data_IF_293257748209
#
_entry.id   IF_293257748209
#
_cell.length_a   1.000
_cell.length_b   1.000
_cell.length_c   1.000
_cell.angle_alpha   90.00
_cell.angle_beta   90.00
_cell.angle_gamma   90.00
#
_symmetry.space_group_name_H-M   'P 1'
#
loop_
_entity.id
_entity.type
_entity.pdbx_description
1 polymer ?
#
# COMPACT_ATOMS: atom_id res chain seq x y z
N UNK A 1 -28.25 37.14 -6.12
CA UNK A 1 -28.39 36.05 -6.11
C UNK A 1 -27.04 35.20 -6.67
N UNK A 2 -26.07 35.09 -6.43
CA UNK A 2 -24.53 34.79 -7.10
C UNK A 2 -24.39 33.31 -6.61
N UNK A 3 -24.73 32.18 -8.04
CA UNK A 3 -24.02 30.87 -7.41
C UNK A 3 -22.30 30.70 -7.83
N UNK A 4 -22.48 30.18 -6.65
CA UNK A 4 -21.12 30.02 -6.30
C UNK A 4 -20.71 28.80 -7.02
N UNK A 5 -19.99 29.15 -7.89
CA UNK A 5 -19.66 27.57 -8.38
C UNK A 5 -18.57 26.62 -7.64
N UNK A 6 -19.04 25.71 -7.50
CA UNK A 6 -18.46 24.32 -6.91
C UNK A 6 -17.05 23.81 -7.40
N UNK A 7 -16.39 24.77 -6.73
CA UNK A 7 -14.70 24.98 -6.68
C UNK A 7 -14.37 23.07 -6.79
N UNK A 8 -13.59 22.93 -7.54
CA UNK A 8 -13.28 21.17 -7.82
C UNK A 8 -12.92 20.70 -6.63
N UNK A 9 -13.43 19.06 -7.09
CA UNK A 9 -13.53 17.84 -6.42
C UNK A 9 -11.53 17.71 -6.41
N UNK A 10 -10.84 17.43 -5.86
CA UNK A 10 -9.14 17.17 -5.30
C UNK A 10 -9.12 16.49 -6.80
N UNK A 11 -8.16 16.60 -7.34
CA UNK A 11 -8.18 16.24 -9.15
C UNK A 11 -7.92 14.87 -9.24
N UNK A 12 -8.70 14.01 -9.66
CA UNK A 12 -8.21 12.70 -10.19
C UNK A 12 -7.20 12.21 -10.40
N UNK A 13 -6.40 11.87 -9.23
CA UNK A 13 -5.01 11.27 -9.09
C UNK A 13 -5.06 10.28 -9.47
N UNK A 14 -4.32 9.96 -10.86
CA UNK A 14 -4.50 8.39 -11.30
C UNK A 14 -2.71 8.01 -11.35
N UNK A 15 -2.46 7.39 -10.35
CA UNK A 15 -1.30 6.92 -10.56
C UNK A 15 -0.86 6.02 -12.02
N UNK A 16 0.51 6.38 -12.18
CA UNK A 16 1.04 5.02 -12.99
C UNK A 16 1.28 4.15 -12.43
N UNK A 17 1.93 3.84 -11.89
CA UNK A 17 2.99 2.61 -10.85
C UNK A 17 2.03 2.64 -9.53
N UNK A 18 2.37 1.84 -9.02
CA UNK A 18 2.09 1.24 -6.93
C UNK A 18 3.94 0.50 -7.28
N UNK A 19 3.98 0.19 -5.71
CA UNK A 19 4.76 -0.60 -5.28
C UNK A 19 4.09 -1.70 -4.52
N UNK A 20 4.53 -2.96 -4.56
CA UNK A 20 4.08 -3.73 -4.51
C UNK A 20 5.15 -4.65 -3.27
N UNK A 21 5.33 -4.61 -2.03
CA UNK A 21 5.44 -5.28 -0.64
C UNK A 21 5.76 -6.68 -0.42
N UNK A 22 5.89 -7.67 -0.69
CA UNK A 22 5.33 -9.17 -0.52
C UNK A 22 6.20 -9.59 0.68
N UNK A 23 7.59 -8.62 1.33
CA UNK A 23 8.05 -8.86 2.48
C UNK A 23 7.48 -8.92 4.00
N UNK A 24 7.76 -8.13 4.98
CA UNK A 24 7.56 -8.15 6.44
C UNK A 24 7.14 -6.48 5.98
N UNK A 25 6.43 -6.14 7.22
CA UNK A 25 5.68 -4.42 7.88
C UNK A 25 6.95 -3.33 7.80
N UNK A 26 8.56 -4.51 8.32
CA UNK A 26 9.60 -3.54 8.10
C UNK A 26 10.31 -2.83 7.01
N UNK A 27 9.96 -3.81 5.82
CA UNK A 27 10.51 -4.01 4.89
C UNK A 27 9.56 -2.68 4.09
N UNK A 28 8.08 -2.67 3.86
CA UNK A 28 7.40 -2.01 3.44
C UNK A 28 7.38 -0.30 4.21
N UNK A 29 8.07 -0.34 5.73
CA UNK A 29 8.67 1.31 6.22
C UNK A 29 9.49 1.62 5.56
N UNK A 30 10.79 0.89 5.53
CA UNK A 30 11.81 1.05 4.63
C UNK A 30 11.67 1.53 3.64
N UNK A 31 10.85 0.70 2.63
CA UNK A 31 10.48 0.89 1.22
C UNK A 31 9.57 2.44 1.26
N UNK A 32 8.71 3.12 2.09
CA UNK A 32 8.22 4.18 1.96
C UNK A 32 9.09 4.98 2.69
N UNK A 33 9.65 4.80 3.40
CA UNK A 33 11.25 6.23 3.81
C UNK A 33 12.00 6.55 2.68
N UNK A 34 12.40 5.06 1.81
CA UNK A 34 13.07 5.58 0.89
C UNK A 34 12.57 6.04 -0.29
N UNK A 35 11.31 5.77 -0.79
CA UNK A 35 10.52 6.40 -1.71
C UNK A 35 10.11 7.72 -1.55
N UNK A 36 9.95 8.03 -0.30
CA UNK A 36 9.44 9.49 0.11
C UNK A 36 11.26 10.19 0.06
N UNK A 37 12.23 9.83 0.22
CA UNK A 37 13.26 10.74 0.57
C UNK A 37 13.84 10.24 -1.67
N UNK A 38 13.40 9.50 -1.93
CA UNK A 38 13.83 9.97 -3.70
C UNK A 38 12.68 10.69 -4.43
N UNK A 39 11.12 10.86 -4.16
CA UNK A 39 10.53 11.47 -4.54
C UNK A 39 10.42 13.15 -4.15
N UNK A 40 11.12 13.27 -3.26
CA UNK A 40 11.49 14.35 -2.42
C UNK A 40 12.68 15.52 -3.85
N UNK A 41 13.32 14.50 -4.31
CA UNK A 41 14.38 14.96 -5.42
C UNK A 41 13.59 15.25 -6.71
N UNK A 42 12.43 14.95 -6.97
CA UNK A 42 11.87 15.07 -8.02
C UNK A 42 10.69 16.03 -7.61
N UNK A 43 10.40 16.52 -6.56
CA UNK A 43 9.42 17.32 -5.92
C UNK A 43 9.74 19.07 -5.66
N UNK A 44 8.59 20.02 -5.89
CA UNK A 44 9.15 21.36 -5.43
C UNK A 44 8.21 21.47 -3.88
N UNK A 45 7.10 20.21 -3.34
CA UNK A 45 6.32 20.80 -2.09
C UNK A 45 6.53 19.23 -1.99
N UNK A 46 6.87 18.92 -0.17
CA UNK A 46 5.79 17.96 -0.19
C UNK A 46 5.11 18.22 1.27
N UNK A 47 4.20 17.06 1.54
CA UNK A 47 2.53 16.97 2.63
C UNK A 47 3.23 16.10 3.58
N UNK A 48 3.03 16.09 4.39
CA UNK A 48 2.36 14.95 5.73
C UNK A 48 1.31 15.47 6.31
N UNK A 49 0.28 14.23 6.26
CA UNK A 49 -1.06 14.20 6.52
C UNK A 49 -1.30 13.23 8.08
N UNK A 50 -1.56 13.95 9.01
CA UNK A 50 -1.55 12.96 10.34
C UNK A 50 -2.98 12.65 10.88
N UNK A 51 -3.35 11.78 11.30
CA UNK A 51 -4.52 11.01 11.16
C UNK A 51 -5.58 11.84 12.49
N UNK A 52 -4.56 12.43 13.49
CA UNK A 52 -5.31 13.57 14.33
C UNK A 52 -4.63 14.48 14.81
N UNK A 53 -5.21 15.34 15.25
CA UNK A 53 -4.41 16.65 16.05
C UNK A 53 -3.87 16.14 17.33
N UNK A 54 -4.12 14.75 17.89
CA UNK A 54 -3.55 14.47 19.54
C UNK A 54 -1.81 14.17 19.34
N UNK A 55 -1.15 14.70 20.06
CA UNK A 55 0.14 14.29 19.75
C UNK A 55 0.60 13.39 21.05
N UNK A 56 -0.35 13.25 21.89
CA UNK A 56 0.01 11.77 22.16
C UNK A 56 0.25 10.05 21.96
N UNK A 57 -0.60 10.11 20.28
CA UNK A 57 0.00 8.81 19.67
C UNK A 57 1.07 9.24 18.75
N UNK A 58 2.06 10.21 18.82
CA UNK A 58 3.31 10.56 17.92
C UNK A 58 4.22 10.57 18.84
N UNK A 59 5.57 9.97 18.25
CA UNK A 59 6.72 9.85 18.71
C UNK A 59 7.43 11.55 19.03
N UNK A 60 7.47 12.19 20.38
CA UNK A 60 8.34 12.81 21.13
C UNK A 60 9.31 13.42 19.96
N UNK A 61 10.01 12.54 19.31
CA UNK A 61 11.16 12.82 17.83
C UNK A 61 10.29 13.71 16.59
N UNK A 62 8.93 12.86 16.13
CA UNK A 62 8.01 13.15 14.89
C UNK A 62 7.30 14.79 15.18
N UNK A 63 7.09 14.70 16.53
CA UNK A 63 6.22 15.74 16.93
C UNK A 63 7.02 17.17 16.97
N UNK A 64 8.32 16.51 17.36
CA UNK A 64 9.95 17.75 17.42
C UNK A 64 10.31 18.47 16.02
N UNK A 65 10.41 17.69 15.08
CA UNK A 65 10.51 17.67 13.56
C UNK A 65 9.75 18.34 13.02
N UNK A 66 8.10 18.39 13.28
CA UNK A 66 6.63 18.63 12.62
C UNK A 66 6.84 20.48 13.18
N UNK A 67 7.06 20.31 14.50
CA UNK A 67 6.88 21.98 14.71
C UNK A 67 8.02 22.63 15.03
N UNK A 68 9.27 22.42 14.46
CA UNK A 68 10.86 23.15 14.31
C UNK A 68 10.40 23.75 12.93
N UNK A 69 10.52 22.43 12.03
CA UNK A 69 11.28 21.95 10.59
C UNK A 69 10.04 22.39 9.60
N UNK A 70 8.81 21.90 9.79
CA UNK A 70 7.83 21.95 8.47
C UNK A 70 6.41 23.00 9.05
N UNK A 71 6.41 23.52 8.18
CA UNK A 71 4.73 24.85 8.09
C UNK A 71 4.02 23.92 8.30
N UNK A 72 3.07 24.45 9.35
CA UNK A 72 1.47 23.60 9.47
C UNK A 72 0.42 24.17 8.62
N UNK A 73 -0.03 23.42 7.67
CA UNK A 73 -0.97 24.17 6.83
C UNK A 73 -2.67 24.78 7.56
N UNK A 74 -3.28 25.51 7.36
CA UNK A 74 -4.24 26.18 7.79
C UNK A 74 -5.41 24.27 7.63
N UNK A 75 -6.39 24.03 8.54
CA UNK A 75 -7.28 23.26 7.99
C UNK A 75 -8.47 23.05 6.86
N UNK A 76 -8.22 24.53 6.62
CA UNK A 76 -8.94 25.11 5.22
C UNK A 76 -8.16 25.50 3.96
N UNK A 77 -6.84 24.58 4.16
CA UNK A 77 -6.04 24.92 2.58
C UNK A 77 -6.01 23.24 2.50
N UNK A 78 -6.58 22.46 2.62
CA UNK A 78 -6.36 21.04 2.58
C UNK A 78 -7.71 20.47 2.39
N UNK A 79 -7.79 19.55 1.28
CA UNK A 79 -9.62 18.84 1.20
C UNK A 79 -9.71 18.01 2.26
N UNK A 80 -9.25 18.22 3.63
CA UNK A 80 -9.81 17.03 4.75
C UNK A 80 -9.33 18.15 5.97
N UNK A 81 -10.26 17.34 7.02
CA UNK A 81 -9.80 17.96 8.34
C UNK A 81 -8.85 17.33 9.16
N UNK A 82 -8.04 16.94 8.58
CA UNK A 82 -6.23 15.85 9.04
C UNK A 82 -5.76 17.33 9.22
N UNK A 83 -4.41 17.33 10.01
CA UNK A 83 -3.56 17.67 10.35
C UNK A 83 -2.49 18.10 9.57
N UNK A 84 -2.10 18.89 8.57
CA UNK A 84 -1.25 18.89 7.50
C UNK A 84 0.05 19.64 7.75
N UNK A 85 1.45 19.22 7.36
CA UNK A 85 2.41 19.88 7.13
C UNK A 85 2.84 19.89 6.15
N UNK A 86 3.39 21.57 5.52
CA UNK A 86 4.04 21.13 4.21
C UNK A 86 5.51 21.17 4.74
N UNK A 87 6.06 20.42 3.73
CA UNK A 87 7.92 20.41 3.63
C UNK A 87 8.15 21.08 2.17
N UNK A 88 8.85 22.47 2.63
CA UNK A 88 9.25 23.21 1.26
C UNK A 88 10.91 22.02 0.81
N UNK A 89 11.02 21.94 -0.54
CA UNK A 89 11.83 20.72 -1.29
C UNK A 89 12.30 21.69 -2.46
N UNK A 90 13.56 20.96 -2.36
CA UNK A 90 14.73 20.12 -1.14
C UNK A 90 15.32 20.25 0.10
N UNK A 91 15.05 21.73 0.57
CA UNK A 91 15.48 21.80 2.04
C UNK A 91 15.21 20.80 2.91
N UNK A 92 13.94 21.08 3.18
CA UNK A 92 13.43 19.81 4.44
C UNK A 92 12.82 18.61 4.25
N UNK A 93 14.04 18.06 3.14
CA UNK A 93 14.23 16.58 2.44
C UNK A 93 14.42 15.54 3.75
N UNK A 94 15.37 16.20 4.44
CA UNK A 94 15.97 15.82 5.77
C UNK A 94 15.30 15.53 7.10
N UNK A 95 14.49 16.38 7.04
CA UNK A 95 13.44 16.63 8.00
C UNK A 95 12.16 15.97 7.87
N UNK A 96 11.71 15.91 6.71
CA UNK A 96 10.22 14.59 6.19
C UNK A 96 10.76 12.84 6.58
N UNK A 97 12.27 13.15 6.09
CA UNK A 97 12.64 11.78 6.56
C UNK A 97 12.84 11.21 8.02
N UNK A 98 13.22 12.41 8.16
CA UNK A 98 13.56 12.05 10.35
C UNK A 98 12.24 11.95 10.99
N UNK A 99 10.75 12.79 10.37
CA UNK A 99 10.00 12.49 11.04
C UNK A 99 9.16 11.79 10.69
N UNK A 100 9.37 10.58 9.55
CA UNK A 100 8.92 9.22 9.38
C UNK A 100 9.89 8.33 10.09
N UNK A 101 11.09 8.38 9.95
CA UNK A 101 11.99 7.54 10.34
C UNK A 101 11.57 7.12 11.75
N UNK A 102 11.46 5.69 11.81
CA UNK A 102 10.99 5.04 13.65
C UNK A 102 12.45 4.97 14.27
N UNK A 103 12.54 5.44 15.36
CA UNK A 103 13.57 5.52 15.85
C UNK A 103 13.49 4.03 17.11
N UNK A 104 14.60 3.37 17.19
CA UNK A 104 14.82 2.15 17.69
C UNK A 104 14.24 1.99 19.28
N UNK A 105 14.82 3.97 19.82
CA UNK A 105 15.16 3.92 20.83
C UNK A 105 13.36 4.59 21.29
N UNK A 106 12.48 4.16 20.68
CA UNK A 106 11.04 5.04 20.95
C UNK A 106 10.37 3.57 21.04
N UNK A 107 10.16 2.63 21.01
CA UNK A 107 9.79 1.42 20.91
C UNK A 107 9.14 0.53 22.40
N UNK A 108 9.48 1.45 23.58
CA UNK A 108 8.75 1.49 24.44
C UNK A 108 7.59 2.17 25.04
N UNK A 109 6.61 2.44 23.74
CA UNK A 109 5.35 3.48 23.76
C UNK A 109 4.11 2.03 24.13
N UNK A 110 3.55 2.54 24.47
CA UNK A 110 2.18 1.73 24.81
C UNK A 110 1.64 0.83 23.85
N UNK A 111 1.81 0.77 22.33
CA UNK A 111 1.70 0.06 21.22
C UNK A 111 2.61 -0.85 20.63
N UNK A 112 4.30 -0.34 21.91
CA UNK A 112 5.20 -1.63 21.73
C UNK A 112 6.14 -1.76 20.13
N UNK A 113 6.34 -2.72 19.76
CA UNK A 113 6.61 -3.24 18.26
C UNK A 113 5.62 -2.49 17.25
N UNK A 114 4.97 -2.45 17.72
CA UNK A 114 3.86 -1.63 16.58
C UNK A 114 4.01 -0.06 16.37
N UNK A 115 5.55 0.17 15.48
CA UNK A 115 5.83 1.20 15.01
C UNK A 115 4.59 2.37 14.82
N UNK A 116 5.19 3.36 16.10
CA UNK A 116 4.25 4.60 16.04
C UNK A 116 3.59 5.20 14.58
N UNK A 117 4.71 5.21 13.71
CA UNK A 117 4.88 5.88 12.50
C UNK A 117 3.58 5.64 11.62
N UNK A 118 3.64 3.96 11.87
CA UNK A 118 1.88 2.96 10.76
C UNK A 118 0.52 3.91 11.36
N UNK A 119 0.82 4.48 12.39
CA UNK A 119 -0.47 4.53 13.49
C UNK A 119 -0.87 6.30 13.22
N UNK A 120 -0.39 6.97 13.06
CA UNK A 120 -0.72 8.16 13.36
C UNK A 120 -0.45 8.82 11.84
N UNK A 121 0.30 8.54 11.16
CA UNK A 121 1.00 9.48 9.42
C UNK A 121 -0.17 8.36 8.64
N UNK A 122 -1.38 9.67 8.70
CA UNK A 122 -2.23 9.24 7.08
C UNK A 122 -2.11 9.42 5.76
N UNK A 123 -0.92 10.03 5.50
CA UNK A 123 -0.78 9.97 3.65
C UNK A 123 0.53 11.31 4.14
N UNK A 124 1.37 10.83 3.01
CA UNK A 124 2.42 11.86 2.46
C UNK A 124 2.00 11.54 1.30
N UNK A 125 2.47 12.82 0.86
CA UNK A 125 2.22 13.30 -1.08
C UNK A 125 3.23 14.52 -0.87
N UNK A 126 4.19 13.91 -2.25
CA UNK A 126 5.24 14.98 -3.15
C UNK A 126 4.37 15.72 -4.05
N UNK A 127 4.82 16.81 -4.45
CA UNK A 127 3.70 17.54 -5.54
C UNK A 127 5.38 18.31 -6.58
N UNK A 128 4.76 18.39 -7.27
CA UNK A 128 5.75 19.15 -8.45
C UNK A 128 4.86 20.03 -9.52
N UNK A 129 5.26 21.28 -9.44
CA UNK A 129 4.29 22.66 -10.41
C UNK A 129 2.63 22.47 -9.41
N UNK A 130 2.38 22.04 -8.61
CA UNK A 130 1.20 21.77 -7.81
C UNK A 130 0.48 20.33 -8.16
N UNK A 131 0.81 19.55 -9.13
CA UNK A 131 0.45 18.53 -9.22
C UNK A 131 1.16 17.11 -8.44
N UNK A 132 0.53 16.34 -7.96
CA UNK A 132 1.00 14.97 -7.45
C UNK A 132 1.95 14.04 -7.80
N UNK A 133 2.76 13.75 -7.47
CA UNK A 133 3.63 12.63 -8.12
C UNK A 133 4.29 11.59 -7.52
N UNK A 134 4.09 11.58 -6.49
CA UNK A 134 4.12 10.50 -5.27
C UNK A 134 2.84 10.77 -4.52
N UNK A 135 2.75 9.32 -3.65
CA UNK A 135 1.32 9.25 -2.47
C UNK A 135 1.99 7.67 -1.55
N UNK A 136 2.04 8.11 -0.53
CA UNK A 136 2.14 7.04 0.83
C UNK A 136 0.62 7.11 1.75
N UNK A 137 0.02 5.71 1.26
CA UNK A 137 -0.13 5.68 3.01
C UNK A 137 0.07 4.54 3.65
N UNK A 138 0.96 4.82 4.77
CA UNK A 138 1.99 4.37 5.24
C UNK A 138 0.81 2.80 6.05
N UNK A 139 -0.08 2.62 6.65
CA UNK A 139 -1.30 1.71 7.36
C UNK A 139 -1.95 1.05 5.90
N UNK A 140 -1.88 1.64 4.99
CA UNK A 140 -2.43 0.85 3.77
C UNK A 140 -1.31 0.44 3.01
N UNK A 141 -0.49 0.23 3.64
CA UNK A 141 1.22 -0.18 2.68
C UNK A 141 0.69 0.42 0.87
N UNK A 142 0.35 1.01 0.95
CA UNK A 142 0.17 2.23 -0.21
C UNK A 142 0.48 2.93 -0.34
N UNK A 143 1.60 2.45 -2.29
CA UNK A 143 2.88 3.71 -2.10
C UNK A 143 2.58 3.50 -3.87
N UNK A 144 2.31 5.17 -3.62
CA UNK A 144 1.93 5.35 -5.16
C UNK A 144 2.78 6.63 -6.47
N UNK A 145 3.02 6.04 -7.71
CA UNK A 145 3.40 6.85 -8.36
C UNK A 145 3.51 7.45 -9.81
N UNK A 146 3.38 8.96 -9.67
CA UNK A 146 3.48 9.42 -11.26
C UNK A 146 4.37 9.26 -12.29
N UNK A 147 4.69 8.91 -12.88
CA UNK A 147 5.72 8.92 -14.05
C UNK A 147 5.44 10.50 -15.12
N UNK A 148 4.36 10.85 -14.94
CA UNK A 148 3.67 11.57 -16.07
C UNK A 148 3.94 12.98 -15.27
N UNK A 149 5.35 13.32 -15.57
CA UNK A 149 5.43 15.29 -15.43
C UNK A 149 6.86 15.15 -14.20
N UNK A 150 7.31 13.69 -14.07
CA UNK A 150 8.54 13.43 -13.29
C UNK A 150 9.27 12.42 -13.99
N UNK A 151 10.10 12.72 -15.04
CA UNK A 151 10.99 11.44 -15.72
C UNK A 151 11.97 11.09 -14.78
N UNK A 152 12.17 9.61 -14.71
CA UNK A 152 13.41 8.69 -13.93
C UNK A 152 12.47 8.95 -12.51
N UNK A 153 11.49 9.35 -12.31
CA UNK A 153 10.87 8.56 -10.66
C UNK A 153 10.95 7.58 -10.69
N UNK A 154 10.47 6.78 -11.42
CA UNK A 154 10.56 5.26 -11.44
C UNK A 154 11.37 4.47 -11.54
N UNK A 155 12.29 5.08 -12.35
CA UNK A 155 14.08 4.06 -11.96
C UNK A 155 14.66 4.13 -11.04
N UNK A 156 14.16 5.49 -10.58
CA UNK A 156 15.27 5.84 -9.27
C UNK A 156 14.23 5.07 -7.98
N UNK A 157 13.33 5.46 -8.32
CA UNK A 157 12.46 4.16 -6.87
C UNK A 157 13.19 2.86 -7.04
N UNK A 158 12.95 2.30 -8.49
CA UNK A 158 12.95 0.70 -8.68
C UNK A 158 14.96 0.89 -8.31
N UNK A 159 15.69 1.28 -8.63
CA UNK A 159 17.32 1.52 -8.15
C UNK A 159 17.18 1.88 -6.64
N UNK A 160 16.28 2.19 -5.86
CA UNK A 160 16.24 2.32 -4.65
C UNK A 160 15.93 1.41 -3.85
N UNK A 161 14.93 0.41 -4.13
CA UNK A 161 14.18 -0.65 -3.61
C UNK A 161 15.47 -1.85 -4.33
N UNK A 162 16.03 -2.03 -4.57
CA UNK A 162 16.94 -3.37 -5.48
C UNK A 162 16.98 -4.24 -4.74
N UNK A 163 17.32 -3.55 -3.17
CA UNK A 163 17.91 -4.50 -1.58
C UNK A 163 16.61 -4.97 -1.12
N UNK A 164 15.28 -4.83 -1.59
CA UNK A 164 14.46 -4.83 -0.77
C UNK A 164 13.14 -5.77 -1.33
N UNK A 165 12.59 -6.66 -0.95
CA UNK A 165 11.33 -7.55 -1.18
C UNK A 165 10.20 -6.48 -1.73
N UNK A 166 10.21 -5.48 -2.33
CA UNK A 166 9.34 -4.85 -3.09
C UNK A 166 9.88 -4.01 -4.31
N UNK A 167 8.64 -4.11 -5.46
CA UNK A 167 8.42 -4.10 -6.60
C UNK A 167 7.56 -2.46 -7.30
N UNK A 168 8.16 -2.14 -8.07
CA UNK A 168 7.80 -0.58 -8.90
C UNK A 168 6.81 -1.94 -10.04
N UNK A 169 5.60 -1.62 -9.90
CA UNK A 169 4.92 -2.14 -10.82
C UNK A 169 3.84 -1.45 -11.79
N UNK A 170 3.13 -0.97 -12.94
CA UNK A 170 2.20 -0.62 -13.02
C UNK A 170 0.99 -0.57 -12.78
N UNK A 171 0.61 0.53 -12.24
CA UNK A 171 -0.87 0.36 -12.09
C UNK A 171 -1.89 -0.49 -12.95
N UNK A 172 -3.29 -0.89 -12.21
CA UNK A 172 -4.05 -2.10 -13.33
C UNK A 172 -4.14 -2.85 -13.34
N UNK A 173 -5.32 -3.52 -13.54
CA UNK A 173 -5.24 -5.41 -13.99
C UNK A 173 -3.99 -5.86 -15.03
N UNK A 174 -3.35 -6.93 -13.99
CA UNK A 174 -2.57 -7.54 -15.07
C UNK A 174 -3.01 -8.06 -16.03
N UNK A 175 -4.71 -9.05 -15.94
CA UNK A 175 -5.25 -10.18 -16.36
C UNK A 175 -6.52 -9.55 -16.23
N UNK A 176 -7.59 -9.77 -17.37
CA UNK A 176 -9.50 -9.59 -16.66
C UNK A 176 -9.77 -10.66 -17.35
N UNK A 177 -10.95 -11.18 -16.81
CA UNK A 177 -11.84 -12.37 -17.10
C UNK A 177 -13.22 -12.21 -16.87
N UNK A 178 -14.12 -12.34 -17.87
CA UNK A 178 -15.80 -12.77 -17.80
C UNK A 178 -15.76 -12.49 -16.81
N UNK A 179 -17.10 -12.43 -16.40
CA UNK A 179 -17.85 -11.80 -14.91
C UNK A 179 -17.33 -10.48 -14.03
N UNK A 180 -16.61 -10.02 -14.39
CA UNK A 180 -15.61 -8.70 -13.67
C UNK A 180 -14.61 -9.34 -13.27
N UNK A 181 -13.83 -10.31 -13.34
CA UNK A 181 -12.89 -11.04 -12.37
C UNK A 181 -11.70 -10.22 -12.99
N UNK A 182 -10.54 -9.63 -12.40
CA UNK A 182 -9.74 -8.93 -12.39
C UNK A 182 -8.21 -9.43 -11.65
N UNK A 183 -7.43 -9.73 -11.92
CA UNK A 183 -5.92 -9.80 -11.21
C UNK A 183 -5.53 -8.48 -11.33
N UNK A 184 -4.39 -8.31 -10.22
CA UNK A 184 -3.71 -6.82 -10.27
C UNK A 184 -2.42 -7.54 -9.46
N UNK A 185 -1.44 -6.88 -9.37
CA UNK A 185 0.33 -7.34 -8.75
C UNK A 185 -0.23 -7.25 -7.14
N UNK A 186 -1.55 -6.61 -6.98
CA UNK A 186 -1.49 -7.04 -5.23
C UNK A 186 -2.56 -8.05 -4.86
N UNK A 187 -3.45 -7.94 -5.61
CA UNK A 187 -4.74 -9.05 -5.50
C UNK A 187 -5.63 -9.03 -6.44
N UNK A 188 -6.61 -10.24 -6.04
CA UNK A 188 -7.89 -10.88 -7.29
C UNK A 188 -9.17 -10.39 -6.70
N UNK A 189 -10.01 -10.14 -7.74
CA UNK A 189 -11.08 -9.17 -7.46
C UNK A 189 -11.86 -10.41 -8.47
N UNK A 190 -13.61 -10.41 -7.94
CA UNK A 190 -14.35 -10.56 -8.67
C UNK A 190 -15.87 -9.98 -8.48
N UNK A 191 -16.61 -9.71 -9.72
CA UNK A 191 -18.02 -9.06 -9.54
C UNK A 191 -18.68 -9.44 -7.78
N UNK A 192 -18.82 -8.34 -7.34
CA UNK A 192 -19.96 -8.28 -6.35
C UNK A 192 -19.06 -8.61 -4.91
N UNK A 193 -17.95 -9.29 -5.16
CA UNK A 193 -16.87 -9.19 -3.84
C UNK A 193 -15.64 -8.39 -3.98
N UNK A 194 -15.71 -8.71 -2.21
CA UNK A 194 -13.99 -8.08 -1.83
C UNK A 194 -12.76 -8.55 -2.58
N UNK A 195 -12.17 -7.73 -2.84
CA UNK A 195 -10.77 -8.46 -3.41
C UNK A 195 -9.98 -9.25 -2.56
N UNK A 196 -9.64 -10.31 -3.08
CA UNK A 196 -7.85 -11.05 -2.04
C UNK A 196 -6.73 -10.80 -2.46
N UNK A 197 -6.13 -10.41 -0.86
CA UNK A 197 -4.53 -10.10 -1.57
C UNK A 197 -3.64 -11.22 -1.50
N UNK A 198 -2.99 -10.95 -2.80
CA UNK A 198 -2.11 -12.20 -3.09
C UNK A 198 -1.23 -12.29 -2.14
N UNK A 199 -0.34 -11.63 -1.47
CA UNK A 199 0.52 -11.61 0.02
C UNK A 199 0.12 -13.17 0.69
N UNK A 200 -0.90 -13.75 0.91
CA UNK A 200 -1.35 -15.05 1.16
C UNK A 200 -1.54 -15.97 0.06
N UNK A 201 -1.03 -16.11 -0.78
CA UNK A 201 -0.98 -17.29 -2.09
C UNK A 201 -0.07 -18.14 -1.70
N UNK A 202 -0.44 -19.65 -0.95
CA UNK A 202 0.84 -20.37 -1.26
C UNK A 202 1.42 -21.47 -2.09
N UNK A 203 -0.12 -21.42 -3.11
CA UNK A 203 0.08 -22.55 -4.08
C UNK A 203 -0.93 -21.79 -5.39
N UNK A 204 -0.52 -21.79 -6.59
CA UNK A 204 -1.50 -21.45 -7.70
C UNK A 204 -1.23 -22.95 -8.70
N UNK A 205 -2.68 -23.94 -8.58
CA UNK A 205 -2.50 -24.79 -9.28
C UNK A 205 -3.12 -24.49 -10.80
N UNK A 206 -2.79 -25.15 -11.72
CA UNK A 206 -3.14 -24.95 -12.88
C UNK A 206 -3.96 -26.23 -13.93
N UNK A 207 -4.96 -26.34 -14.03
CA UNK A 207 -5.99 -27.78 -14.58
C UNK A 207 -6.27 -26.99 -15.62
N UNK A 208 -5.67 -27.40 -16.83
CA UNK A 208 -5.60 -27.26 -18.54
C UNK A 208 -6.89 -28.15 -19.05
N UNK A 209 -7.22 -29.13 -18.11
CA UNK A 209 -8.77 -29.87 -18.92
C UNK A 209 -9.67 -29.49 -18.61
N UNK A 210 -9.85 -28.88 -17.12
CA UNK A 210 -10.76 -28.31 -16.55
C UNK A 210 -11.00 -26.71 -16.90
N UNK A 211 -10.03 -26.14 -17.58
CA UNK A 211 -9.90 -24.67 -17.33
C UNK A 211 -9.71 -23.97 -16.13
N UNK A 212 -9.75 -24.12 -15.71
CA UNK A 212 -9.22 -23.68 -14.02
C UNK A 212 -8.42 -23.40 -13.39
N UNK A 213 -7.97 -22.77 -12.72
CA UNK A 213 -6.88 -21.97 -11.71
C UNK A 213 -7.71 -22.51 -10.41
N UNK A 214 -6.72 -23.25 -9.57
CA UNK A 214 -6.84 -23.14 -8.30
C UNK A 214 -5.90 -22.34 -7.14
N UNK A 215 -6.43 -21.42 -6.59
CA UNK A 215 -5.82 -20.83 -5.67
C UNK A 215 -5.72 -21.51 -4.28
N UNK A 216 -4.50 -21.94 -3.63
CA UNK A 216 -4.37 -22.08 -2.23
C UNK A 216 -3.76 -20.94 -1.65
N UNK A 217 -4.49 -20.59 -0.50
CA UNK A 217 -4.50 -19.61 0.30
C UNK A 217 -3.96 -20.38 2.01
N UNK A 218 -3.15 -18.75 2.45
CA UNK A 218 -2.80 -19.61 3.89
C UNK A 218 -3.61 -19.29 4.58
N UNK A 219 -4.04 -21.04 5.56
CA UNK A 219 -4.78 -20.46 6.57
C UNK A 219 -4.98 -19.40 7.68
N UNK A 220 -6.11 -18.61 8.22
CA UNK A 220 -6.18 -17.52 8.57
C UNK A 220 -5.66 -17.50 10.04
N UNK A 221 -5.68 -18.85 10.73
CA UNK A 221 -4.66 -18.97 11.79
C UNK A 221 -3.35 -19.04 12.11
N UNK A 222 -2.37 -19.30 10.31
CA UNK A 222 -1.32 -18.97 10.04
C UNK A 222 -0.85 -17.69 9.55
N UNK A 223 -1.78 -17.20 8.90
CA UNK A 223 -1.66 -15.42 8.62
C UNK A 223 -1.96 -14.86 10.02
N UNK A 224 -2.41 -15.17 10.95
CA UNK A 224 -2.24 -14.43 12.68
C UNK A 224 -1.16 -14.85 13.07
N UNK A 225 -0.65 -15.93 12.99
CA UNK A 225 0.71 -16.46 13.49
C UNK A 225 2.19 -15.65 13.23
N UNK A 226 1.74 -15.03 11.33
CA UNK A 226 3.00 -14.16 11.43
C UNK A 226 3.46 -12.38 11.41
N UNK A 227 2.11 -11.85 12.11
CA UNK A 227 2.00 -10.92 12.43
C UNK A 227 3.02 -10.72 13.80
N UNK A 228 4.02 -9.70 13.71
CA UNK A 228 4.85 -9.55 14.61
C UNK A 228 4.15 -8.64 15.75
N UNK A 229 3.39 -7.76 15.84
CA UNK A 229 2.44 -7.13 17.05
C UNK A 229 1.39 -8.00 17.70
N UNK A 230 1.79 -8.62 18.77
CA UNK A 230 0.99 -9.16 19.91
C UNK A 230 -0.50 -8.38 20.47
N UNK A 231 -0.59 -7.15 20.01
CA UNK A 231 -2.34 -6.99 20.15
C UNK A 231 -2.76 -7.35 19.38
N UNK A 232 -2.14 -6.94 17.91
CA UNK A 232 -3.18 -7.15 16.47
C UNK A 232 -3.45 -8.93 16.58
N UNK A 233 -2.33 -9.38 17.33
CA UNK A 233 -2.59 -10.49 16.75
C UNK A 233 -3.64 -11.17 17.82
N UNK A 234 -3.50 -10.84 19.06
CA UNK A 234 -5.00 -11.28 20.31
C UNK A 234 -5.99 -10.73 19.52
N UNK A 235 -6.12 -9.61 18.90
CA UNK A 235 -7.70 -9.00 18.21
C UNK A 235 -7.82 -9.64 17.02
N UNK A 236 -6.94 -9.98 15.82
CA UNK A 236 -6.97 -10.90 15.06
C UNK A 236 -7.44 -12.28 15.51
N UNK A 237 -6.88 -13.08 16.39
CA UNK A 237 -7.41 -13.99 16.78
C UNK A 237 -8.79 -14.22 17.25
N UNK A 238 -9.05 -13.19 17.86
CA UNK A 238 -10.67 -13.03 18.59
C UNK A 238 -11.57 -13.38 17.38
N UNK A 239 -11.13 -12.02 16.43
CA UNK A 239 -12.17 -11.94 14.96
C UNK A 239 -12.54 -13.44 14.74
N UNK A 240 -10.98 -14.60 14.36
CA UNK A 240 -11.20 -15.57 13.63
C UNK A 240 -11.67 -16.32 14.60
N UNK A 241 -11.58 -16.46 15.84
CA UNK A 241 -12.78 -17.28 16.75
C UNK A 241 -14.24 -16.59 16.67
N UNK A 242 -14.45 -15.59 16.26
CA UNK A 242 -15.65 -15.29 16.20
C UNK A 242 -16.63 -15.94 14.83
N UNK A 243 -15.17 -15.62 13.78
CA UNK A 243 -15.88 -16.02 12.75
C UNK A 243 -15.66 -17.80 12.24
N UNK A 244 -15.34 -18.22 12.85
CA UNK A 244 -15.21 -19.49 12.81
C UNK A 244 -16.36 -20.16 13.91
N UNK A 245 -16.90 -19.61 14.73
CA UNK A 245 -17.84 -19.90 15.83
C UNK A 245 -19.07 -19.79 14.61
N UNK A 246 -19.44 -18.42 13.77
CA UNK A 246 -20.73 -18.26 14.07
C UNK A 246 -20.66 -18.16 12.15
N UNK A 247 -20.08 -19.68 11.37
CA UNK A 247 -19.97 -20.09 10.28
C UNK A 247 -19.89 -18.71 9.02
N UNK A 248 -19.67 -17.58 9.43
CA UNK A 248 -19.21 -17.08 8.09
C UNK A 248 -18.23 -17.42 7.18
N UNK A 249 -18.64 -17.74 5.78
CA UNK A 249 -17.28 -18.25 4.84
C UNK A 249 -17.07 -16.85 4.17
N UNK A 250 -16.20 -15.83 5.16
CA UNK A 250 -15.18 -15.35 4.39
C UNK A 250 -14.04 -16.03 3.90
N UNK A 251 -13.99 -17.06 3.08
CA UNK A 251 -12.83 -17.77 2.27
C UNK A 251 -12.53 -17.10 0.77
N UNK A 252 -11.66 -16.95 0.58
CA UNK A 252 -11.30 -16.45 -0.43
C UNK A 252 -11.81 -17.33 -1.69
N UNK A 253 -11.85 -17.52 -2.96
CA UNK A 253 -12.18 -17.86 -3.66
C UNK A 253 -11.46 -19.18 -4.23
N UNK A 254 -11.12 -20.11 -4.15
CA UNK A 254 -9.92 -21.22 -4.50
C UNK A 254 -10.02 -21.60 -5.70
N UNK A 255 -11.11 -21.22 -6.61
CA UNK A 255 -11.37 -22.17 -7.79
C UNK A 255 -11.85 -21.08 -8.64
N UNK A 256 -11.02 -20.51 -9.69
CA UNK A 256 -11.23 -19.71 -10.85
C UNK A 256 -12.05 -20.89 -12.06
N UNK A 257 -13.21 -20.56 -12.70
CA UNK A 257 -12.93 -21.31 -13.66
C UNK A 257 -13.71 -20.24 -15.15
N UNK A 258 -12.66 -20.78 -16.33
CA UNK A 258 -12.84 -19.99 -17.28
C UNK A 258 -14.42 -20.82 -18.20
N UNK A 259 -14.86 -19.71 -19.19
CA UNK A 259 -15.70 -20.44 -19.99
C UNK A 259 -14.86 -20.20 -21.56
N UNK A 260 -13.97 -19.74 -21.74
CA UNK A 260 -12.79 -19.46 -23.17
C UNK A 260 -11.56 -19.97 -22.67
N UNK A 261 -10.69 -20.48 -23.81
CA UNK A 261 -9.27 -20.68 -23.94
C UNK A 261 -8.18 -19.35 -23.63
N UNK A 262 -9.19 -18.23 -23.90
CA UNK A 262 -7.85 -17.34 -24.10
C UNK A 262 -8.01 -16.20 -22.50
N UNK A 263 -8.92 -16.38 -22.52
CA UNK A 263 -9.27 -15.71 -20.96
C UNK A 263 -8.46 -16.19 -19.91
N UNK A 264 -8.51 -18.07 -20.18
CA UNK A 264 -7.70 -18.96 -19.23
C UNK A 264 -6.35 -18.70 -19.57
N UNK A 265 -5.75 -18.55 -20.60
CA UNK A 265 -4.38 -18.24 -21.03
C UNK A 265 -3.81 -16.78 -20.01
N UNK A 266 -4.64 -15.90 -20.53
CA UNK A 266 -4.38 -14.75 -20.03
C UNK A 266 -4.56 -14.32 -18.58
N UNK A 267 -5.38 -15.19 -17.97
CA UNK A 267 -5.19 -15.20 -16.19
C UNK A 267 -3.61 -16.24 -16.01
N UNK A 268 -3.59 -17.20 -16.37
CA UNK A 268 -2.15 -18.01 -16.58
C UNK A 268 -1.33 -17.26 -16.77
N UNK A 269 -0.86 -16.42 -17.62
CA UNK A 269 0.18 -15.37 -17.94
C UNK A 269 0.61 -14.55 -17.09
N UNK A 270 -1.25 -14.32 -16.38
CA UNK A 270 -1.24 -13.01 -15.64
C UNK A 270 -0.83 -13.48 -14.02
N UNK A 271 -0.68 -14.30 -13.80
CA UNK A 271 -0.18 -15.18 -12.48
C UNK A 271 1.11 -15.20 -12.19
N UNK A 272 1.69 -15.89 -13.40
CA UNK A 272 3.19 -15.62 -13.80
C UNK A 272 3.87 -14.40 -13.81
N UNK A 273 3.61 -13.26 -14.76
CA UNK A 273 3.66 -11.69 -14.68
C UNK A 273 3.29 -11.45 -13.31
N UNK A 274 2.69 -11.62 -12.58
CA UNK A 274 2.35 -11.20 -11.00
C UNK A 274 3.46 -11.70 -10.31
N UNK A 275 4.17 -12.95 -10.50
CA UNK A 275 4.88 -13.24 -9.19
C UNK A 275 6.32 -13.04 -9.72
N UNK A 276 6.46 -12.75 -11.43
CA UNK A 276 7.69 -12.80 -10.95
C UNK A 276 7.84 -11.05 -11.40
N UNK A 277 7.44 -10.01 -11.58
CA UNK A 277 7.33 -9.03 -11.27
C UNK A 277 7.10 -8.20 -10.02
N UNK A 278 6.12 -9.07 -9.21
CA UNK A 278 5.97 -8.48 -7.80
C UNK A 278 6.80 -8.94 -6.66
N UNK A 279 7.82 -9.92 -7.21
CA UNK A 279 8.48 -11.30 -6.18
C UNK A 279 7.79 -11.77 -5.47
N UNK A 280 6.71 -12.23 -5.64
CA UNK A 280 5.89 -13.33 -4.94
C UNK A 280 6.42 -14.41 -4.50
N UNK A 281 6.49 -15.59 -3.64
CA UNK A 281 7.34 -16.79 -3.51
C UNK A 281 5.60 -18.07 -3.67
N UNK A 282 5.05 -17.63 -3.83
CA UNK A 282 4.06 -19.03 -4.21
C UNK A 282 4.61 -19.64 -5.64
N UNK A 283 3.94 -20.85 -5.06
CA UNK A 283 4.36 -22.36 -6.29
C UNK A 283 3.49 -22.30 -7.33
N UNK A 284 3.70 -22.21 -8.50
CA UNK A 284 2.90 -22.45 -9.75
C UNK A 284 2.87 -23.46 -10.00
N UNK A 285 1.93 -24.44 -10.34
CA UNK A 285 1.93 -26.28 -10.67
C UNK A 285 1.18 -26.58 -11.61
N UNK A 286 1.29 -26.92 -13.01
CA UNK A 286 0.72 -27.77 -13.13
C UNK A 286 -0.30 -28.84 -13.20
N UNK A 287 -1.15 -29.01 -13.78
CA UNK A 287 -1.98 -30.42 -12.95
C UNK A 287 -2.60 -30.94 -13.92
#
# INVERSE_FOLDING_TARGET
MTSGGRRGTGADWSPTHEVVCPGDSADAVAADTRLVAVACGFGDEARLTMATDDVSDRSPRTQRVLDADLDRLPDDATDGTDPTWRAPLPEATDALVSALTVDESGADGPLGDARWRVWDVSSVEVRRDGRRIYRSIPHHERFELAATGAPGLVDAACERLDDLPCAVVPTGPVATWGDGGELTHRGLRFEGGAGASLAHVRRVAVDRDRRAIVVDWMPTSERVGRDRSRAIRALLRAFVWSVERFGGSDSPPRRLSFADEASFREAVDGFETVRDRAGYDFETVVV
#
